data_IF_613463868907
#
_entry.id   IF_613463868907
#
_cell.length_a   1.000
_cell.length_b   1.000
_cell.length_c   1.000
_cell.angle_alpha   90.00
_cell.angle_beta   90.00
_cell.angle_gamma   90.00
#
_symmetry.space_group_name_H-M   'P 1'
#
loop_
_entity.id
_entity.type
_entity.pdbx_description
1 polymer ?
#
# COMPACT_ATOMS: atom_id res chain seq x y z
N UNK A 1 -18.93 32.95 13.07
CA UNK A 1 -19.60 31.95 11.70
C UNK A 1 -20.01 30.64 12.37
N UNK A 2 -20.36 30.32 12.98
CA UNK A 2 -20.69 29.00 13.95
C UNK A 2 -21.03 27.83 12.94
N UNK A 3 -19.81 27.11 12.22
CA UNK A 3 -19.79 25.92 12.08
C UNK A 3 -20.28 24.58 12.58
N UNK A 4 -21.87 25.00 12.90
CA UNK A 4 -23.11 24.12 13.32
C UNK A 4 -23.14 22.49 12.12
N UNK A 5 -22.68 22.78 10.66
CA UNK A 5 -22.79 21.99 9.75
C UNK A 5 -22.36 20.90 9.87
N UNK A 6 -21.31 20.44 11.09
CA UNK A 6 -20.49 19.45 11.32
C UNK A 6 -20.81 17.87 12.20
N UNK A 7 -21.87 18.00 12.36
CA UNK A 7 -22.46 16.98 13.17
C UNK A 7 -23.71 16.09 12.18
N UNK A 8 -23.70 16.35 10.90
CA UNK A 8 -24.56 15.21 10.40
C UNK A 8 -23.67 15.22 9.05
N UNK A 9 -24.85 13.54 8.16
CA UNK A 9 -23.79 13.70 7.08
C UNK A 9 -25.38 13.16 6.09
N UNK A 10 -25.62 13.69 4.82
CA UNK A 10 -26.43 13.43 3.81
C UNK A 10 -26.33 12.04 3.31
N UNK A 11 -27.06 11.59 3.28
CA UNK A 11 -27.00 9.79 2.68
C UNK A 11 -26.98 10.27 0.94
N UNK A 12 -25.95 9.66 0.22
CA UNK A 12 -25.85 9.81 -1.16
C UNK A 12 -27.26 9.13 -1.72
N UNK A 13 -27.44 7.91 -1.07
CA UNK A 13 -29.02 6.98 -1.73
C UNK A 13 -30.12 7.59 -1.58
N UNK A 14 -30.45 8.08 -0.35
CA UNK A 14 -31.85 8.75 -0.17
C UNK A 14 -31.87 9.85 0.10
N UNK A 15 -30.97 10.83 -0.04
CA UNK A 15 -31.36 12.40 0.49
C UNK A 15 -31.38 12.30 2.34
N UNK A 16 -31.37 11.46 2.38
CA UNK A 16 -31.88 11.71 4.40
C UNK A 16 -30.71 12.10 5.00
N UNK A 17 -30.70 13.34 5.91
CA UNK A 17 -29.80 14.00 6.77
C UNK A 17 -29.68 13.06 7.85
N UNK A 18 -28.54 12.06 8.31
CA UNK A 18 -27.94 11.56 9.17
C UNK A 18 -27.39 11.70 10.61
N UNK A 19 -27.28 11.73 11.61
CA UNK A 19 -26.32 12.30 12.34
C UNK A 19 -24.74 11.96 11.82
N UNK A 20 -24.09 12.28 12.68
CA UNK A 20 -22.46 12.36 12.41
C UNK A 20 -21.88 10.87 12.97
N UNK A 21 -22.64 10.77 13.98
CA UNK A 21 -22.05 9.68 14.97
C UNK A 21 -23.08 8.08 14.13
N UNK A 22 -23.82 7.83 13.36
CA UNK A 22 -24.85 7.72 12.76
C UNK A 22 -23.95 6.45 11.58
N UNK A 23 -23.53 5.16 11.75
CA UNK A 23 -22.51 4.38 10.66
C UNK A 23 -23.05 4.10 9.66
N UNK A 24 -24.55 4.13 9.58
CA UNK A 24 -25.07 3.84 8.61
C UNK A 24 -26.47 4.64 8.50
N UNK A 25 -27.08 4.73 6.98
CA UNK A 25 -28.77 5.71 7.05
C UNK A 25 -29.68 5.29 8.02
N UNK A 26 -30.64 5.75 8.93
CA UNK A 26 -31.39 4.89 8.88
C UNK A 26 -33.05 4.55 8.19
N UNK A 27 -32.47 5.41 7.21
CA UNK A 27 -33.86 4.93 6.24
C UNK A 27 -33.09 3.80 4.99
N UNK A 28 -32.46 3.73 4.73
CA UNK A 28 -32.42 2.77 3.40
C UNK A 28 -31.10 1.91 3.70
N UNK A 29 -30.34 2.20 5.01
CA UNK A 29 -29.34 1.09 5.48
C UNK A 29 -27.67 1.80 4.73
N UNK A 30 -27.77 2.63 3.95
CA UNK A 30 -26.32 2.75 3.41
C UNK A 30 -25.12 3.57 4.01
N UNK A 31 -24.05 2.92 4.14
CA UNK A 31 -23.13 3.47 5.37
C UNK A 31 -22.38 4.66 4.93
N UNK A 32 -22.48 5.34 5.62
CA UNK A 32 -21.46 6.68 5.98
C UNK A 32 -20.39 6.96 5.21
N UNK A 33 -20.32 7.98 4.46
CA UNK A 33 -18.98 8.05 3.81
C UNK A 33 -17.82 8.24 4.69
N UNK A 34 -18.52 8.44 5.89
CA UNK A 34 -17.05 9.13 6.46
C UNK A 34 -16.33 7.61 7.34
N UNK A 35 -17.19 6.93 7.53
CA UNK A 35 -16.97 5.39 7.63
C UNK A 35 -15.79 4.85 6.50
N UNK A 36 -16.48 4.94 5.56
CA UNK A 36 -15.57 4.51 4.37
C UNK A 36 -14.32 5.32 4.06
N UNK A 37 -14.56 6.43 4.40
CA UNK A 37 -13.31 7.25 4.48
C UNK A 37 -12.18 7.43 5.48
N UNK A 38 -12.39 6.33 6.79
CA UNK A 38 -11.34 6.05 7.83
C UNK A 38 -10.81 4.74 7.09
N UNK A 39 -11.40 3.80 6.62
CA UNK A 39 -10.74 2.59 5.99
C UNK A 39 -10.16 2.82 4.61
N UNK A 40 -10.33 3.98 3.82
CA UNK A 40 -9.55 4.36 2.76
C UNK A 40 -7.52 5.07 3.48
N UNK A 41 -8.15 5.40 4.61
CA UNK A 41 -6.22 5.63 5.37
C UNK A 41 -5.81 4.80 5.22
N UNK A 42 -6.13 3.45 5.39
CA UNK A 42 -5.10 2.65 5.66
C UNK A 42 -4.21 1.55 4.42
N UNK A 43 -4.78 2.02 3.24
CA UNK A 43 -3.93 1.34 2.25
C UNK A 43 -3.08 2.42 1.71
N UNK A 44 -2.79 3.99 2.31
CA UNK A 44 -1.83 5.15 1.62
C UNK A 44 -0.58 5.11 2.62
N UNK A 45 -0.26 4.23 3.71
CA UNK A 45 0.77 3.92 4.08
C UNK A 45 1.78 3.49 3.64
N UNK A 46 2.04 2.52 2.46
CA UNK A 46 3.07 1.65 1.92
C UNK A 46 3.50 2.00 0.11
N UNK A 47 3.41 3.49 -0.08
CA UNK A 47 4.17 3.89 -1.11
C UNK A 47 4.87 5.38 -1.13
N UNK A 48 5.89 5.09 0.27
CA UNK A 48 7.08 6.24 -0.66
C UNK A 48 8.19 4.90 0.09
N UNK A 49 8.66 4.86 -1.41
CA UNK A 49 10.38 4.11 -1.98
C UNK A 49 10.71 4.85 -2.94
N UNK A 50 11.83 5.70 -3.05
CA UNK A 50 11.74 6.92 -3.38
C UNK A 50 12.35 5.96 -5.12
N UNK A 51 12.03 6.98 -5.82
CA UNK A 51 12.44 6.73 -7.28
C UNK A 51 12.45 8.20 -8.14
N UNK A 52 13.81 9.31 -7.44
CA UNK A 52 14.31 10.52 -8.25
C UNK A 52 14.99 10.15 -9.42
N UNK A 53 14.26 10.33 -10.33
CA UNK A 53 15.17 9.89 -11.77
C UNK A 53 14.86 11.61 -12.03
N UNK A 54 15.14 12.64 -11.98
CA UNK A 54 15.95 13.85 -12.40
C UNK A 54 16.51 13.80 -14.04
N UNK A 55 16.03 14.22 -15.12
CA UNK A 55 16.75 14.59 -16.12
C UNK A 55 17.86 13.99 -16.52
N UNK A 56 18.22 13.50 -18.08
CA UNK A 56 19.12 13.49 -18.38
C UNK A 56 19.16 12.76 -20.07
N UNK A 57 18.59 13.76 -20.98
CA UNK A 57 18.88 13.58 -22.39
C UNK A 57 20.50 13.85 -22.99
N UNK A 58 21.39 12.98 -22.82
CA UNK A 58 22.00 12.82 -24.12
C UNK A 58 22.80 11.53 -24.42
N UNK A 59 23.09 10.84 -25.69
CA UNK A 59 23.97 10.42 -26.22
C UNK A 59 25.55 10.57 -25.75
N UNK A 60 26.01 9.98 -25.33
CA UNK A 60 27.62 9.81 -25.55
C UNK A 60 28.24 9.07 -24.57
N UNK A 61 29.00 8.18 -25.21
CA UNK A 61 29.74 6.75 -24.47
C UNK A 61 31.42 7.86 -24.24
N UNK A 62 31.84 7.40 -23.34
CA UNK A 62 33.04 6.75 -23.69
C UNK A 62 33.76 6.06 -22.82
N UNK A 63 33.97 4.96 -24.05
CA UNK A 63 35.22 3.85 -23.47
C UNK A 63 36.26 4.53 -22.67
N UNK A 64 36.50 4.06 -21.15
CA UNK A 64 37.69 3.04 -21.08
C UNK A 64 37.94 2.96 -19.54
N UNK A 65 38.72 1.89 -19.09
CA UNK A 65 38.98 1.16 -18.52
C UNK A 65 39.97 1.97 -17.34
N UNK A 66 39.50 1.54 -16.11
CA UNK A 66 40.16 1.07 -14.94
C UNK A 66 39.39 0.74 -14.08
N UNK A 67 39.60 -0.39 -13.24
CA UNK A 67 40.64 -1.12 -12.38
C UNK A 67 40.46 -0.70 -10.94
N UNK A 68 40.55 -1.35 -10.28
CA UNK A 68 40.14 -0.94 -8.72
C UNK A 68 39.09 -2.03 -8.19
N UNK A 69 39.07 -2.81 -7.30
CA UNK A 69 39.35 -3.00 -6.00
C UNK A 69 38.63 -1.91 -5.35
N UNK A 70 37.87 -1.83 -4.06
CA UNK A 70 37.60 -3.27 -2.86
C UNK A 70 36.30 -2.97 -2.01
N UNK A 71 35.85 -4.38 -1.98
CA UNK A 71 34.93 -4.31 -1.03
C UNK A 71 33.94 -3.36 -0.91
N UNK A 72 33.00 -3.75 -1.36
CA UNK A 72 31.61 -3.26 -0.65
C UNK A 72 30.80 -4.88 0.12
N UNK A 73 31.47 -4.90 1.22
CA UNK A 73 30.31 -5.97 2.22
C UNK A 73 29.02 -4.73 2.32
N UNK A 74 27.61 -5.30 1.72
CA UNK A 74 26.74 -4.98 2.12
C UNK A 74 26.28 -5.67 3.28
N UNK A 75 26.07 -4.41 4.68
CA UNK A 75 25.94 -5.23 5.94
C UNK A 75 25.50 -6.09 6.21
N UNK A 76 26.16 -6.62 6.49
CA UNK A 76 24.40 -8.27 7.49
C UNK A 76 23.88 -7.49 8.43
N UNK A 77 22.45 -7.09 8.12
CA UNK A 77 21.93 -6.80 9.50
C UNK A 77 20.65 -8.14 8.97
N UNK A 78 20.66 -9.55 9.23
CA UNK A 78 19.74 -10.14 8.62
C UNK A 78 18.41 -10.72 8.67
N UNK A 79 17.92 -8.96 8.98
CA UNK A 79 16.71 -8.98 8.77
C UNK A 79 15.90 -8.99 7.65
N UNK A 80 15.37 -10.56 7.20
CA UNK A 80 15.11 -10.88 6.02
C UNK A 80 13.69 -10.10 5.96
N UNK A 81 13.04 -9.55 4.81
CA UNK A 81 12.25 -8.52 5.13
C UNK A 81 10.93 -9.45 5.10
N UNK A 82 10.07 -9.29 6.28
CA UNK A 82 8.81 -10.01 6.43
C UNK A 82 8.29 -10.09 5.25
N UNK A 83 7.53 -9.67 4.66
CA UNK A 83 7.06 -10.35 3.31
C UNK A 83 7.99 -11.07 2.38
N UNK A 84 9.32 -10.70 2.04
CA UNK A 84 9.80 -11.33 1.27
C UNK A 84 9.73 -12.90 2.04
N UNK A 85 9.75 -13.37 3.46
CA UNK A 85 10.03 -14.36 4.20
C UNK A 85 8.41 -15.30 4.02
N UNK A 86 7.79 -14.47 3.66
CA UNK A 86 5.99 -15.09 3.74
C UNK A 86 6.48 -15.60 2.19
N UNK A 87 6.52 -15.15 0.86
CA UNK A 87 6.63 -15.72 0.09
C UNK A 87 6.97 -16.50 -0.36
N UNK A 88 8.61 -16.71 0.94
CA UNK A 88 9.05 -17.86 0.22
C UNK A 88 8.06 -19.09 1.10
N UNK A 89 8.01 -18.67 2.38
CA UNK A 89 6.90 -20.16 2.64
C UNK A 89 5.88 -20.13 2.24
N UNK A 90 4.82 -19.53 1.24
CA UNK A 90 3.63 -19.73 0.36
C UNK A 90 4.00 -20.91 -0.57
N UNK A 91 5.28 -20.34 -1.49
CA UNK A 91 5.77 -20.95 -2.20
C UNK A 91 6.25 -22.56 -1.79
N UNK A 92 6.40 -22.70 -0.68
CA UNK A 92 6.99 -24.28 -0.33
C UNK A 92 5.85 -24.88 -0.17
N UNK A 93 4.45 -24.15 0.61
CA UNK A 93 3.19 -24.62 0.63
C UNK A 93 2.94 -25.22 -0.85
N UNK A 94 2.64 -24.56 -1.28
CA UNK A 94 2.00 -24.92 -3.21
C UNK A 94 2.83 -26.23 -3.64
N UNK A 95 4.63 -25.87 -3.06
CA UNK A 95 4.94 -27.09 -3.83
C UNK A 95 4.82 -28.35 -3.48
N UNK A 96 4.35 -28.18 -1.92
CA UNK A 96 4.13 -29.83 -1.37
C UNK A 96 2.97 -30.08 -1.58
N UNK A 97 1.99 -29.00 -1.71
CA UNK A 97 0.36 -29.62 -2.63
C UNK A 97 0.43 -30.05 -3.88
N UNK A 98 1.20 -30.19 -4.87
CA UNK A 98 1.47 -30.11 -6.11
C UNK A 98 2.43 -31.39 -5.71
N UNK A 99 3.79 -31.96 -5.34
CA UNK A 99 3.49 -32.60 -4.69
C UNK A 99 2.90 -33.71 -4.78
N UNK A 100 1.79 -33.26 -3.81
CA UNK A 100 0.60 -34.26 -3.18
C UNK A 100 -0.51 -34.48 -4.43
N UNK A 101 -0.67 -33.55 -4.82
CA UNK A 101 -1.96 -33.84 -6.33
C UNK A 101 -1.12 -34.45 -7.33
N UNK A 102 -0.17 -34.57 -7.47
CA UNK A 102 0.74 -35.42 -8.52
C UNK A 102 0.70 -36.92 -8.22
N UNK A 103 0.81 -37.87 -7.03
CA UNK A 103 0.38 -39.13 -6.53
C UNK A 103 -1.17 -39.42 -6.07
#
# INVERSE_FOLDING_TARGET
MSNEENDSWTCPGCTLKNELIAEACAACGTTSPLVLQSYAIEERGWTEGEGTAIDGGRSQRPSLVSQGSDNATPRDDGEIDPWVQAECEWAQIESRQDARSRK
#
